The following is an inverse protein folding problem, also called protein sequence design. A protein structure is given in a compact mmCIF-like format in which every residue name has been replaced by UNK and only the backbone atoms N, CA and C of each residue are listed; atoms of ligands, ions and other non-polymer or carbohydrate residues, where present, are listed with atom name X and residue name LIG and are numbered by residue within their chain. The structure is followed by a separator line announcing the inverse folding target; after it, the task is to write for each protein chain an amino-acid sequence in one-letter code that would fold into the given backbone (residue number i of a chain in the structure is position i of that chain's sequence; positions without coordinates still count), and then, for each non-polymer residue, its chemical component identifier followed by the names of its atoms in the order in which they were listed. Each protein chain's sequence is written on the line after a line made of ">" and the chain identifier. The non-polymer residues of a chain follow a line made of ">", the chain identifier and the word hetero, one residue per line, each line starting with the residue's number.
data_IF_122478187999
#
_entry.id   IF_122478187999
#
_cell.length_a   1.000
_cell.length_b   1.000
_cell.length_c   1.000
_cell.angle_alpha   90.00
_cell.angle_beta   90.00
_cell.angle_gamma   90.00
#
_symmetry.space_group_name_H-M   'P 1'
#
loop_
_entity.id
_entity.type
_entity.pdbx_description
1 polymer ?
#
# COMPACT_ATOMS: atom_id res chain seq x y z
N UNK A 1 7.28 -7.75 -20.07
CA UNK A 1 7.09 -8.81 -18.56
C UNK A 1 7.01 -7.94 -17.33
N UNK A 2 6.34 -7.95 -16.35
CA UNK A 2 6.44 -7.18 -15.44
C UNK A 2 7.15 -7.78 -14.77
N UNK A 3 7.97 -7.10 -13.87
CA UNK A 3 8.81 -7.51 -12.27
C UNK A 3 8.16 -6.93 -11.06
N UNK A 4 8.77 -7.42 -10.38
CA UNK A 4 8.66 -6.57 -8.99
C UNK A 4 9.89 -6.76 -8.27
N UNK A 5 10.33 -5.92 -7.81
CA UNK A 5 11.86 -5.83 -6.77
C UNK A 5 11.38 -4.75 -5.66
N UNK A 6 12.51 -4.78 -4.70
CA UNK A 6 12.71 -3.13 -4.13
C UNK A 6 13.06 -2.31 -4.98
N UNK A 7 12.33 -0.82 -4.78
CA UNK A 7 12.70 0.13 -5.35
C UNK A 7 14.38 0.79 -4.97
N UNK A 8 14.94 1.47 -5.99
CA UNK A 8 16.38 1.74 -6.31
C UNK A 8 16.08 3.57 -5.62
N UNK A 9 16.95 3.97 -4.70
CA UNK A 9 17.22 5.23 -4.31
C UNK A 9 16.68 6.47 -5.24
N UNK A 10 17.34 6.33 -6.41
CA UNK A 10 17.01 7.10 -7.74
C UNK A 10 15.79 6.72 -8.26
N UNK A 11 14.62 5.43 -7.80
CA UNK A 11 13.35 5.57 -7.59
C UNK A 11 12.35 6.33 -7.24
N UNK A 12 12.57 6.72 -5.99
CA UNK A 12 12.07 7.00 -4.81
C UNK A 12 10.94 8.18 -5.61
N UNK A 13 11.30 9.11 -5.97
CA UNK A 13 10.24 10.32 -6.27
C UNK A 13 9.37 9.83 -7.67
N UNK A 14 10.22 9.11 -8.48
CA UNK A 14 8.91 8.62 -9.33
C UNK A 14 8.12 7.62 -8.89
N UNK A 15 8.45 6.64 -7.95
CA UNK A 15 7.60 6.10 -7.46
C UNK A 15 6.27 6.37 -6.45
N UNK A 16 7.11 7.34 -5.93
CA UNK A 16 5.60 8.56 -4.66
C UNK A 16 4.99 9.22 -5.85
N UNK A 17 5.49 9.77 -6.71
CA UNK A 17 4.56 10.78 -8.06
C UNK A 17 3.96 9.70 -8.43
N UNK A 18 3.92 8.59 -8.59
CA UNK A 18 2.88 7.40 -9.28
C UNK A 18 1.58 6.87 -8.31
N UNK A 19 1.90 6.77 -7.09
CA UNK A 19 1.50 6.19 -6.12
C UNK A 19 0.87 7.71 -5.62
N UNK A 20 1.00 8.97 -5.44
CA UNK A 20 0.07 10.25 -5.48
C UNK A 20 -0.62 10.17 -6.19
N UNK A 21 -0.02 10.07 -7.48
CA UNK A 21 -1.03 10.59 -8.69
C UNK A 21 -2.49 9.65 -8.46
N UNK A 22 -2.32 8.14 -8.91
CA UNK A 22 -3.23 7.42 -8.06
C UNK A 22 -4.45 6.91 -6.73
N UNK A 23 -3.57 8.03 -5.48
CA UNK A 23 -4.36 8.34 -4.90
C UNK A 23 -5.64 9.66 -4.93
N UNK A 24 -4.85 10.97 -5.71
CA UNK A 24 -5.58 11.95 -6.19
C UNK A 24 -6.99 11.99 -6.61
N UNK A 25 -7.10 10.61 -7.29
CA UNK A 25 -8.31 10.84 -8.04
C UNK A 25 -9.71 10.18 -6.75
N UNK A 26 -9.20 10.09 -5.78
CA UNK A 26 -10.21 10.04 -4.58
C UNK A 26 -10.31 11.25 -3.46
N UNK A 27 -9.34 12.22 -3.67
CA UNK A 27 -9.40 13.31 -3.08
C UNK A 27 -10.01 14.41 -3.83
N UNK A 28 -11.38 15.23 -2.98
CA UNK A 28 -11.99 16.38 -3.79
C UNK A 28 -11.43 17.49 -3.12
N UNK A 29 -11.85 18.70 -4.15
CA UNK A 29 -11.47 19.53 -4.06
C UNK A 29 -12.25 20.28 -2.66
N UNK A 30 -13.21 20.00 -1.96
CA UNK A 30 -14.05 20.00 -0.90
C UNK A 30 -13.68 19.14 0.27
N UNK A 31 -12.59 18.30 0.53
CA UNK A 31 -11.95 17.83 1.23
C UNK A 31 -10.87 18.25 2.36
N UNK A 32 -11.42 17.88 3.55
CA UNK A 32 -10.34 18.44 4.81
C UNK A 32 -8.78 18.59 4.34
N UNK A 33 -8.26 19.35 4.49
CA UNK A 33 -6.43 19.97 4.50
C UNK A 33 -5.28 19.07 4.55
N UNK A 34 -6.09 18.07 5.33
CA UNK A 34 -4.54 16.75 6.13
C UNK A 34 -5.10 15.52 4.89
N UNK A 35 -5.98 15.80 4.07
CA UNK A 35 -6.42 15.03 2.91
C UNK A 35 -5.13 15.37 2.12
N UNK A 36 -4.84 16.31 1.79
CA UNK A 36 -3.82 17.05 0.76
C UNK A 36 -2.43 17.04 1.05
N UNK A 37 -2.62 16.80 2.25
CA UNK A 37 -1.06 16.63 3.34
C UNK A 37 -1.03 14.98 3.03
N UNK A 38 -1.89 14.53 3.24
CA UNK A 38 -1.32 13.15 3.21
C UNK A 38 -1.00 12.75 1.66
N UNK A 39 -1.67 13.36 0.20
CA UNK A 39 -1.00 12.93 -1.06
C UNK A 39 0.54 13.22 -0.77
N UNK A 40 0.98 14.55 -0.05
CA UNK A 40 2.73 15.26 0.05
C UNK A 40 3.43 13.73 0.83
N UNK A 41 2.78 13.30 2.03
CA UNK A 41 3.69 12.11 2.58
C UNK A 41 3.73 10.71 1.47
N UNK A 42 2.23 10.21 0.54
CA UNK A 42 2.78 9.35 -0.04
C UNK A 42 4.04 9.24 -1.07
N UNK A 43 4.46 11.17 -1.69
CA UNK A 43 5.07 10.69 -2.50
C UNK A 43 6.42 11.13 -2.25
N UNK A 44 6.88 10.95 -0.41
CA UNK A 44 8.08 11.24 0.16
C UNK A 44 8.40 9.94 0.65
N UNK A 45 8.57 9.01 -0.77
CA UNK A 45 8.81 7.87 -0.85
C UNK A 45 10.67 7.82 0.30
N UNK A 46 11.08 8.30 -0.18
CA UNK A 46 12.34 8.61 0.89
C UNK A 46 13.10 8.93 2.16
N UNK A 47 11.28 9.43 2.41
CA UNK A 47 11.45 9.47 4.23
C UNK A 47 11.42 8.45 4.97
N UNK A 48 10.35 7.14 4.08
CA UNK A 48 10.08 6.06 4.95
C UNK A 48 10.59 4.57 4.36
N UNK A 49 11.44 5.16 3.75
CA UNK A 49 12.40 4.07 2.73
C UNK A 49 13.35 3.61 3.62
N UNK A 50 13.98 4.15 4.72
CA UNK A 50 14.45 3.64 5.55
C UNK A 50 14.60 2.99 6.40
N UNK A 51 13.02 2.84 7.03
CA UNK A 51 12.14 1.89 7.65
C UNK A 51 11.80 0.90 7.23
N UNK A 52 10.60 0.60 6.07
CA UNK A 52 9.86 -0.23 5.53
C UNK A 52 10.73 -0.77 4.07
N UNK A 53 10.24 -1.36 3.50
CA UNK A 53 10.53 -2.07 2.01
C UNK A 53 9.85 -1.23 1.16
N UNK A 54 10.20 -0.81 0.21
CA UNK A 54 9.41 0.20 -0.93
C UNK A 54 9.65 -0.80 -2.34
N UNK A 55 8.57 -1.78 -2.59
CA UNK A 55 8.56 -2.43 -3.93
C UNK A 55 7.99 -1.64 -4.98
N UNK A 56 8.36 -2.22 -6.16
CA UNK A 56 7.69 -1.21 -7.45
C UNK A 56 7.83 -2.59 -8.45
N UNK A 57 6.36 -2.41 -8.87
CA UNK A 57 6.69 -3.28 -10.14
C UNK A 57 6.83 -2.50 -11.82
N UNK A 58 8.03 -2.98 -12.35
CA UNK A 58 8.80 -2.33 -13.63
C UNK A 58 8.55 -3.23 -14.67
N UNK A 59 8.30 -2.24 -15.65
CA UNK A 59 8.28 -3.00 -17.22
C UNK A 59 9.45 -2.02 -17.89
N UNK A 60 10.73 -3.13 -18.38
CA UNK A 60 11.73 -2.16 -18.97
C UNK A 60 12.84 -1.04 -17.73
N UNK A 61 12.49 0.39 -18.20
CA UNK A 61 12.56 1.35 -17.19
C UNK A 61 11.43 2.17 -16.41
N UNK A 62 10.26 1.72 -16.77
CA UNK A 62 9.08 2.34 -16.71
C UNK A 62 8.53 1.75 -15.14
N UNK A 63 8.50 2.57 -14.51
CA UNK A 63 7.87 1.99 -12.92
C UNK A 63 6.58 2.26 -13.30
N UNK A 64 5.29 0.88 -13.04
CA UNK A 64 3.81 1.18 -13.27
C UNK A 64 3.26 0.85 -11.94
N UNK A 65 3.85 0.86 -10.73
CA UNK A 65 2.91 0.81 -9.43
C UNK A 65 4.15 0.65 -8.08
N UNK A 66 3.52 0.63 -7.04
CA UNK A 66 4.68 1.23 -6.18
C UNK A 66 3.38 0.30 -4.96
N UNK A 67 4.21 -0.11 -3.62
CA UNK A 67 3.91 -0.24 -2.29
C UNK A 67 4.84 -0.39 -1.44
N UNK A 68 4.47 0.03 -0.42
CA UNK A 68 5.33 0.09 1.17
C UNK A 68 4.81 -1.15 2.28
N UNK A 69 5.73 -1.73 2.04
CA UNK A 69 5.53 -2.95 2.75
C UNK A 69 6.54 -3.08 4.53
N UNK A 70 5.89 -3.20 5.48
CA UNK A 70 6.31 -3.36 6.96
C UNK A 70 6.36 -4.86 7.34
N UNK A 71 6.97 -5.46 7.42
CA UNK A 71 7.83 -6.92 7.63
C UNK A 71 8.65 -7.16 8.88
N UNK A 72 9.27 -6.07 9.77
CA UNK A 72 10.13 -6.31 10.73
C UNK A 72 9.45 -5.99 11.98
N UNK A 73 8.32 -5.50 12.30
CA UNK A 73 7.74 -5.62 13.99
C UNK A 73 7.72 -3.76 13.94
N UNK A 74 8.16 -2.92 13.21
CA UNK A 74 8.48 -1.21 13.81
C UNK A 74 7.19 -1.02 13.39
N UNK A 75 6.75 0.09 14.19
CA UNK A 75 5.97 1.05 14.51
C UNK A 75 4.95 1.14 13.24
N UNK A 76 4.25 0.83 13.36
CA UNK A 76 3.22 1.54 12.08
C UNK A 76 2.50 2.69 12.00
N UNK A 77 3.12 3.54 11.04
CA UNK A 77 2.39 4.78 10.86
C UNK A 77 0.62 4.87 11.03
N UNK A 78 -0.04 4.44 10.37
CA UNK A 78 -1.07 3.26 10.22
C UNK A 78 -1.93 3.12 11.10
N UNK A 79 -1.58 2.93 12.05
CA UNK A 79 -2.03 2.27 13.26
C UNK A 79 -1.33 3.06 14.76
N UNK A 80 -1.55 4.36 14.73
CA UNK A 80 -1.11 5.09 15.51
C UNK A 80 0.11 5.03 16.12
N UNK A 81 1.44 3.96 15.91
CA UNK A 81 2.39 3.55 16.97
C UNK A 81 2.25 2.43 17.51
N UNK A 82 1.16 1.48 17.01
CA UNK A 82 1.54 0.44 17.19
C UNK A 82 1.98 -0.78 16.94
N UNK A 83 2.53 -1.18 17.56
CA UNK A 83 3.78 -2.66 16.77
C UNK A 83 2.96 -3.52 15.69
N UNK A 84 3.43 -3.87 14.99
CA UNK A 84 2.83 -5.34 14.33
C UNK A 84 3.07 -6.56 15.29
N UNK A 85 1.82 -7.17 15.10
CA UNK A 85 1.77 -8.48 15.49
C UNK A 85 2.74 -9.38 15.21
N UNK A 86 3.88 -10.52 15.91
CA UNK A 86 4.97 -10.82 15.59
C UNK A 86 4.57 -11.83 13.84
N UNK A 87 3.14 -12.24 13.86
CA UNK A 87 2.79 -12.76 12.54
C UNK A 87 2.73 -12.23 11.78
N UNK A 88 2.48 -10.57 11.54
CA UNK A 88 1.50 -9.75 10.99
C UNK A 88 2.82 -8.96 9.59
N UNK A 89 2.63 -8.82 8.26
CA UNK A 89 2.88 -7.74 7.61
C UNK A 89 2.09 -6.76 7.11
N UNK A 90 2.41 -5.53 7.04
CA UNK A 90 1.45 -4.07 6.75
C UNK A 90 1.88 -3.42 5.29
N UNK A 91 0.94 -3.79 4.73
CA UNK A 91 0.78 -3.11 3.48
C UNK A 91 0.30 -1.44 3.53
N UNK A 92 0.80 -0.39 3.33
CA UNK A 92 0.86 0.57 2.80
C UNK A 92 0.68 0.89 1.33
N UNK A 93 0.07 2.24 0.71
CA UNK A 93 0.06 3.12 0.13
C UNK A 93 0.50 2.11 -1.38
N UNK A 94 -0.41 1.50 -1.50
CA UNK A 94 -0.57 1.28 -3.02
C UNK A 94 -0.99 1.70 -4.00
N UNK A 95 0.10 1.54 -4.98
CA UNK A 95 -0.75 2.43 -5.97
C UNK A 95 -0.15 2.12 -7.47
N UNK A 96 -1.06 2.29 -8.34
CA UNK A 96 -0.67 1.44 -9.53
C UNK A 96 -1.17 3.52 -10.53
N UNK A 97 0.15 3.27 -11.82
CA UNK A 97 0.42 4.62 -12.37
C UNK A 97 -1.48 4.10 -13.31
N UNK A 98 -2.01 5.49 -13.54
CA UNK A 98 -3.55 5.59 -13.94
C UNK A 98 -3.72 4.98 -15.50
N UNK A 99 -2.34 5.02 -16.14
CA UNK A 99 -1.84 4.34 -17.63
C UNK A 99 -1.55 3.31 -17.55
N UNK A 100 -1.21 2.32 -16.29
CA UNK A 100 -1.00 0.70 -16.33
C UNK A 100 -2.16 0.50 -16.11
N UNK A 101 -3.48 0.57 -15.69
CA UNK A 101 -4.65 -0.13 -14.94
C UNK A 101 -4.92 -0.94 -15.77
N UNK A 102 -5.48 -2.03 -15.19
CA UNK A 102 -6.27 -3.25 -15.68
C UNK A 102 -4.87 -4.21 -16.47
N UNK A 103 -3.45 -3.88 -15.99
CA UNK A 103 -2.63 -4.84 -16.13
C UNK A 103 -2.40 -6.09 -15.81
N UNK A 104 -2.91 -6.23 -14.11
CA UNK A 104 -2.67 -7.22 -12.98
C UNK A 104 -1.34 -6.87 -12.45
N UNK A 105 -0.93 -4.97 -12.56
CA UNK A 105 0.48 -4.61 -11.80
C UNK A 105 -0.36 -4.79 -9.99
N UNK A 106 -1.23 -4.39 -9.65
CA UNK A 106 -1.41 -4.55 -8.48
C UNK A 106 -1.68 -6.49 -8.01
N UNK A 107 -1.93 -7.00 -8.65
CA UNK A 107 -1.65 -8.52 -8.44
C UNK A 107 -0.36 -9.13 -8.39
N UNK A 108 0.52 -8.72 -9.16
CA UNK A 108 2.10 -8.85 -9.02
C UNK A 108 2.91 -8.45 -8.19
N UNK A 109 2.11 -7.35 -7.72
CA UNK A 109 2.73 -6.76 -6.40
C UNK A 109 2.46 -7.10 -5.05
N UNK A 110 0.95 -7.88 -5.06
CA UNK A 110 0.51 -8.42 -3.95
C UNK A 110 1.25 -9.81 -3.83
N UNK A 111 1.33 -10.56 -4.63
CA UNK A 111 2.07 -11.86 -5.24
C UNK A 111 3.38 -11.94 -4.21
N UNK A 112 4.84 -10.39 -4.85
CA UNK A 112 5.30 -10.38 -4.33
C UNK A 112 5.38 -10.73 -2.90
N UNK A 113 4.61 -9.48 -2.14
CA UNK A 113 4.08 -9.22 -0.70
C UNK A 113 4.18 -10.72 -0.09
N UNK A 114 3.41 -11.87 -0.41
CA UNK A 114 3.05 -12.84 -0.03
C UNK A 114 4.33 -13.71 -0.04
N UNK A 115 4.92 -13.35 -0.64
CA UNK A 115 6.53 -14.07 -1.12
C UNK A 115 7.43 -13.69 -0.27
N UNK A 116 7.33 -12.76 0.49
CA UNK A 116 8.27 -11.63 1.41
C UNK A 116 7.58 -12.35 2.75
N UNK A 117 6.15 -12.08 2.63
CA UNK A 117 5.91 -12.56 3.92
C UNK A 117 6.47 -13.51 4.57
N UNK A 118 6.22 -14.48 3.77
CA UNK A 118 6.36 -16.50 4.39
C UNK A 118 8.14 -16.71 3.96
N UNK A 119 8.91 -15.60 3.41
CA UNK A 119 10.47 -15.64 3.41
C UNK A 119 10.94 -15.34 4.90
N UNK A 120 9.91 -14.19 5.55
CA UNK A 120 10.37 -14.35 6.68
C UNK A 120 9.82 -14.24 8.11
N UNK A 121 9.06 -15.67 7.97
CA UNK A 121 8.32 -16.57 8.53
C UNK A 121 7.28 -15.97 9.43
N UNK A 122 6.44 -14.74 8.66
CA UNK A 122 5.39 -14.39 9.44
C UNK A 122 4.01 -15.16 8.32
N UNK A 123 2.65 -14.83 8.60
CA UNK A 123 1.47 -15.56 8.10
C UNK A 123 0.68 -14.96 7.91
N UNK A 124 0.71 -13.72 7.69
CA UNK A 124 -0.52 -12.67 8.19
C UNK A 124 -0.44 -11.21 7.65
N UNK A 125 -1.61 -11.44 6.42
CA UNK A 125 -0.84 -9.87 5.58
C UNK A 125 -2.27 -9.07 5.98
N UNK A 126 -2.39 -7.89 6.21
CA UNK A 126 -3.40 -6.79 7.18
C UNK A 126 -2.72 -5.33 6.01
N UNK A 127 -4.05 -4.79 5.94
CA UNK A 127 -3.77 -3.58 4.94
C UNK A 127 -5.34 -2.47 5.45
N UNK A 128 -5.32 -1.41 4.81
CA UNK A 128 -6.38 -0.34 5.20
C UNK A 128 -6.66 0.05 3.86
N UNK A 129 -8.16 -0.03 3.42
CA UNK A 129 -8.29 0.84 2.33
C UNK A 129 -9.62 1.99 2.79
N UNK A 130 -9.96 2.89 1.92
CA UNK A 130 -11.20 4.04 2.42
C UNK A 130 -12.35 3.50 1.54
N UNK A 131 -13.46 4.04 2.16
CA UNK A 131 -15.00 3.88 1.15
C UNK A 131 -14.68 4.08 -0.15
N UNK A 132 -14.34 5.16 -0.76
CA UNK A 132 -14.12 5.42 -1.77
C UNK A 132 -13.64 4.30 -3.04
N UNK A 133 -12.76 3.70 -2.22
CA UNK A 133 -11.59 3.12 -3.03
C UNK A 133 -12.03 1.62 -3.76
N UNK A 134 -13.42 1.71 -3.88
CA UNK A 134 -14.29 0.23 -4.42
C UNK A 134 -13.48 -0.48 -5.10
N UNK A 135 -12.49 -0.03 -6.26
CA UNK A 135 -11.43 -1.01 -7.12
C UNK A 135 -10.58 -1.86 -6.10
N UNK A 136 -10.27 -1.19 -5.58
CA UNK A 136 -8.93 -1.74 -4.06
C UNK A 136 -9.97 -2.55 -3.16
N UNK A 137 -11.37 -2.51 -3.21
CA UNK A 137 -12.19 -3.46 -2.07
C UNK A 137 -12.09 -4.82 -2.73
N UNK A 138 -12.58 -4.30 -4.35
CA UNK A 138 -12.85 -6.12 -5.03
C UNK A 138 -11.83 -6.55 -5.53
N UNK A 139 -10.93 -5.92 -5.29
CA UNK A 139 -9.16 -6.42 -5.74
C UNK A 139 -8.91 -7.31 -4.75
N UNK A 140 -8.96 -6.63 -3.06
CA UNK A 140 -8.74 -7.69 -2.25
C UNK A 140 -9.53 -8.98 -1.56
N UNK A 141 -10.34 -8.29 -1.91
CA UNK A 141 -11.60 -9.83 -1.80
C UNK A 141 -11.66 -10.57 -3.02
N UNK A 142 -11.31 -10.08 -4.24
CA UNK A 142 -10.71 -11.55 -5.17
C UNK A 142 -9.47 -11.75 -4.61
N UNK A 143 -8.89 -11.56 -4.13
CA UNK A 143 -7.62 -12.30 -3.50
C UNK A 143 -7.39 -13.18 -2.58
N UNK A 144 -9.02 -13.16 -1.59
CA UNK A 144 -9.02 -13.91 -0.77
C UNK A 144 -8.76 -13.23 0.83
N UNK A 145 -8.58 -11.99 0.79
CA UNK A 145 -8.85 -10.79 1.91
C UNK A 145 -10.07 -11.17 2.74
N UNK A 146 -10.26 -11.01 3.73
CA UNK A 146 -11.35 -10.78 4.62
C UNK A 146 -11.70 -9.19 5.37
N UNK A 147 -12.26 -8.79 5.64
CA UNK A 147 -12.84 -7.56 6.14
C UNK A 147 -12.59 -8.38 7.27
N UNK A 148 -11.93 -6.73 8.29
CA UNK A 148 -11.70 -6.71 9.76
C UNK A 148 -12.71 -5.54 10.07
N UNK A 149 -12.23 -4.99 11.57
CA UNK A 149 -12.88 -4.05 12.24
C UNK A 149 -12.58 -2.77 11.30
N UNK A 150 -13.45 -2.12 11.01
CA UNK A 150 -13.14 -0.67 10.54
C UNK A 150 -12.15 0.64 11.76
N UNK A 151 -11.73 1.19 11.24
CA UNK A 151 -11.21 2.09 12.10
C UNK A 151 -11.65 3.56 11.93
N UNK A 152 -12.36 3.68 12.66
CA UNK A 152 -13.13 5.14 12.93
C UNK A 152 -12.80 6.46 13.51
N UNK A 153 -12.24 7.41 12.61
CA UNK A 153 -11.77 8.91 13.36
C UNK A 153 -12.85 9.31 13.69
N UNK A 154 -12.51 10.56 14.84
CA UNK A 154 -13.29 11.46 15.29
C UNK A 154 -14.15 12.40 14.06
N UNK A 155 -13.69 12.77 13.34
CA UNK A 155 -14.67 13.28 12.19
C UNK A 155 -15.67 12.68 11.06
N UNK A 156 -15.59 11.34 11.59
CA UNK A 156 -16.38 10.38 11.02
C UNK A 156 -15.77 9.67 9.71
N UNK A 157 -14.45 10.20 9.48
CA UNK A 157 -13.62 9.39 8.22
C UNK A 157 -13.40 8.10 8.45
N UNK A 158 -13.73 6.82 7.92
CA UNK A 158 -13.30 5.52 7.53
C UNK A 158 -12.59 4.55 7.20
N UNK A 159 -11.54 4.13 7.85
CA UNK A 159 -10.71 2.96 7.57
C UNK A 159 -11.62 1.43 7.02
N UNK A 160 -11.37 0.84 6.51
CA UNK A 160 -11.81 -0.12 5.99
C UNK A 160 -11.10 -1.15 6.46
N UNK A 161 -10.97 -2.16 7.30
CA UNK A 161 -9.46 -3.18 7.39
C UNK A 161 -9.98 -4.34 6.70
N UNK A 162 -8.51 -5.23 6.40
CA UNK A 162 -8.25 -6.28 5.57
C UNK A 162 -7.49 -7.35 5.56
N UNK A 163 -7.67 -8.61 5.88
CA UNK A 163 -6.40 -9.63 6.56
C UNK A 163 -6.38 -10.50 5.79
N UNK A 164 -5.64 -11.06 5.43
CA UNK A 164 -5.57 -12.25 4.76
C UNK A 164 -4.46 -13.51 5.32
N UNK A 165 -4.66 -14.63 5.62
CA UNK A 165 -4.21 -15.31 6.37
C UNK A 165 -3.00 -16.59 5.43
N UNK A 166 -1.99 -16.42 5.43
CA UNK A 166 -1.08 -17.66 4.53
C UNK A 166 -1.37 -18.53 5.18
N UNK A 167 -0.60 -19.47 4.28
CA UNK A 167 -1.14 -21.08 4.52
C UNK A 167 0.32 -21.04 5.06
#
# INVERSE_FOLDING_TARGET
>A
MIEVREALPSEYDEAGRITAAAYREFVRGDDPSDWWEYLDRIADVGERAGRTTILVAVEGDRILGSLTLELDGRVSEGREGEPLAPDETHVRMLGVDPDARRRGVARVLMAEVESRTLAVGRSRITLHTTQRMTAAQALYEGMGFERTEDEVFPDGFVLLGYEKQLV
#
